data_IF_529189482392
#
_entry.id   IF_529189482392
#
_cell.length_a   1.000
_cell.length_b   1.000
_cell.length_c   1.000
_cell.angle_alpha   90.00
_cell.angle_beta   90.00
_cell.angle_gamma   90.00
#
_symmetry.space_group_name_H-M   'P 1'
#
loop_
_entity.id
_entity.type
_entity.pdbx_description
1 polymer ?
#
# COMPACT_ATOMS: atom_id res chain seq x y z
N UNK A 1 -20.13 -4.83 -36.31
CA UNK A 1 -18.58 -4.65 -35.71
C UNK A 1 -18.50 -3.57 -34.78
N UNK A 2 -18.26 -3.90 -33.61
CA UNK A 2 -18.13 -2.44 -32.28
C UNK A 2 -16.67 -1.88 -32.50
N UNK A 3 -17.41 -0.36 -32.66
CA UNK A 3 -15.97 0.26 -32.87
C UNK A 3 -15.09 0.39 -31.83
N UNK A 4 -13.44 0.36 -32.53
CA UNK A 4 -12.31 0.25 -31.16
C UNK A 4 -12.75 1.51 -30.55
N UNK A 5 -12.73 1.18 -29.30
CA UNK A 5 -13.02 2.58 -28.16
C UNK A 5 -11.73 3.14 -28.39
N UNK A 6 -11.88 4.64 -28.65
CA UNK A 6 -10.62 5.59 -29.31
C UNK A 6 -10.06 5.78 -27.81
N UNK A 7 -8.90 5.53 -27.65
CA UNK A 7 -8.63 6.34 -25.84
C UNK A 7 -7.57 7.27 -26.32
N UNK A 8 -8.01 8.58 -25.18
CA UNK A 8 -7.47 9.68 -25.57
C UNK A 8 -6.09 9.62 -25.02
N UNK A 9 -5.38 10.44 -25.52
CA UNK A 9 -4.00 10.64 -24.71
C UNK A 9 -3.86 11.14 -23.16
N UNK A 10 -5.21 12.22 -23.28
CA UNK A 10 -5.24 12.91 -21.93
C UNK A 10 -6.08 12.07 -20.83
N UNK A 11 -6.70 11.56 -20.97
CA UNK A 11 -7.46 10.21 -20.43
C UNK A 11 -6.60 9.42 -19.74
N UNK A 12 -5.36 8.94 -20.32
CA UNK A 12 -3.97 8.06 -20.25
C UNK A 12 -3.78 9.39 -19.01
N UNK A 13 -3.25 10.13 -19.35
CA UNK A 13 -2.12 11.23 -18.89
C UNK A 13 -3.34 11.54 -17.27
N UNK A 14 -4.72 11.84 -17.44
CA UNK A 14 -5.36 11.55 -15.51
C UNK A 14 -5.04 10.64 -14.48
N UNK A 15 -5.42 9.23 -15.83
CA UNK A 15 -5.71 7.84 -14.69
C UNK A 15 -4.15 7.61 -14.10
N UNK A 16 -2.86 8.41 -15.28
CA UNK A 16 -1.98 7.90 -14.63
C UNK A 16 -1.26 9.18 -13.75
N UNK A 17 -1.74 10.36 -13.83
CA UNK A 17 -1.68 11.30 -12.79
C UNK A 17 -2.41 11.10 -11.18
N UNK A 18 -2.96 10.57 -11.55
CA UNK A 18 -4.34 10.17 -9.95
C UNK A 18 -3.86 9.07 -9.54
N UNK A 19 -3.18 7.81 -10.14
CA UNK A 19 -3.10 6.61 -9.78
C UNK A 19 -1.66 6.33 -9.79
N UNK A 20 -0.72 7.26 -10.15
CA UNK A 20 1.00 6.82 -10.30
C UNK A 20 1.80 5.45 -11.35
N UNK A 21 0.47 5.15 -11.94
CA UNK A 21 0.86 3.92 -12.91
C UNK A 21 1.66 3.88 -14.03
N UNK A 22 1.89 2.94 -14.47
CA UNK A 22 2.75 3.69 -15.51
C UNK A 22 1.82 3.61 -16.75
N UNK A 23 2.24 4.39 -17.80
CA UNK A 23 1.54 4.90 -19.03
C UNK A 23 0.76 3.65 -19.75
N UNK A 24 1.57 2.76 -20.09
CA UNK A 24 0.96 2.17 -20.70
C UNK A 24 0.61 0.94 -19.61
N UNK A 25 0.15 0.84 -18.54
CA UNK A 25 -0.63 -0.25 -17.94
C UNK A 25 -1.95 1.21 -17.62
N UNK A 26 -2.03 2.37 -17.96
CA UNK A 26 -3.09 3.19 -17.85
C UNK A 26 -3.84 2.81 -19.20
N UNK A 27 -3.11 3.11 -20.08
CA UNK A 27 -3.61 2.64 -21.36
C UNK A 27 -4.76 1.07 -21.27
N UNK A 28 -3.51 0.11 -21.07
CA UNK A 28 -3.90 -0.95 -20.88
C UNK A 28 -5.66 -1.38 -20.45
N UNK A 29 -5.34 -0.90 -18.92
CA UNK A 29 -6.78 -0.57 -17.88
C UNK A 29 -7.69 0.24 -18.44
N UNK A 30 -7.54 1.10 -19.81
CA UNK A 30 -8.63 1.77 -20.45
C UNK A 30 -9.43 1.14 -21.41
N UNK A 31 -8.67 -0.07 -21.98
CA UNK A 31 -8.93 -0.52 -22.90
C UNK A 31 -9.13 -1.82 -22.64
N UNK A 32 -9.54 -2.28 -21.54
CA UNK A 32 -9.82 -3.47 -20.65
C UNK A 32 -11.19 -3.19 -20.22
N UNK A 33 -11.36 -1.73 -20.11
CA UNK A 33 -12.34 -1.28 -19.34
C UNK A 33 -13.23 -0.45 -20.05
N UNK A 34 -12.87 -0.44 -21.58
CA UNK A 34 -13.60 -0.45 -23.18
C UNK A 34 -14.26 1.13 -22.69
N UNK A 35 -13.25 1.89 -21.98
CA UNK A 35 -13.11 3.22 -21.59
C UNK A 35 -13.80 4.08 -20.45
N UNK A 36 -14.05 3.09 -19.51
CA UNK A 36 -15.06 3.15 -18.64
C UNK A 36 -13.48 3.71 -17.77
N UNK A 37 -13.33 4.61 -17.00
CA UNK A 37 -12.78 5.08 -15.70
C UNK A 37 -12.52 4.84 -14.56
N UNK A 38 -13.76 4.49 -13.67
CA UNK A 38 -13.59 3.95 -12.72
C UNK A 38 -13.30 2.78 -12.75
N UNK A 39 -14.39 2.22 -13.65
CA UNK A 39 -13.37 0.60 -13.98
C UNK A 39 -11.98 0.11 -14.47
N UNK A 40 -11.37 0.90 -14.82
CA UNK A 40 -9.95 1.36 -15.24
C UNK A 40 -9.15 1.49 -13.57
N UNK A 41 -9.47 2.29 -12.89
CA UNK A 41 -9.34 2.21 -11.66
C UNK A 41 -9.02 1.34 -10.79
N UNK A 42 -10.41 0.16 -10.59
CA UNK A 42 -10.39 -1.03 -10.21
C UNK A 42 -9.36 -1.61 -10.60
N UNK A 43 -9.33 -1.75 -12.14
CA UNK A 43 -8.11 -2.81 -12.65
C UNK A 43 -6.97 -2.42 -12.50
N UNK A 44 -6.19 -1.08 -12.23
CA UNK A 44 -5.18 -0.55 -11.93
C UNK A 44 -5.09 -1.05 -9.99
N UNK A 45 -6.05 -0.99 -9.49
CA UNK A 45 -6.07 -1.12 -8.33
C UNK A 45 -5.51 -3.08 -7.88
N UNK A 46 -6.12 -3.80 -8.70
CA UNK A 46 -6.05 -5.23 -8.38
C UNK A 46 -4.57 -5.53 -9.34
N UNK A 47 -4.75 -5.02 -10.31
CA UNK A 47 -3.02 -4.73 -11.05
C UNK A 47 -1.66 -4.53 -10.06
N UNK A 48 -1.88 -3.63 -9.17
CA UNK A 48 -0.99 -3.35 -8.23
C UNK A 48 -1.02 -4.10 -6.80
N UNK A 49 -2.00 -4.65 -6.73
CA UNK A 49 -1.79 -6.03 -5.46
C UNK A 49 -1.04 -6.65 -6.14
N UNK A 50 -1.29 -7.76 -7.31
CA UNK A 50 -0.66 -8.66 -7.87
C UNK A 50 1.00 -8.21 -7.95
N UNK A 51 1.21 -7.12 -8.41
CA UNK A 51 2.64 -6.64 -8.23
C UNK A 51 3.15 -7.07 -7.30
N UNK A 52 2.47 -5.82 -6.17
CA UNK A 52 3.09 -6.07 -4.61
C UNK A 52 3.66 -7.22 -4.09
N UNK A 53 2.44 -8.40 -4.16
CA UNK A 53 2.65 -9.78 -3.91
C UNK A 53 3.58 -10.57 -5.04
N UNK A 54 4.20 -10.11 -6.22
CA UNK A 54 5.51 -11.09 -7.06
C UNK A 54 6.45 -10.29 -6.67
N UNK A 55 6.81 -9.38 -5.84
CA UNK A 55 7.40 -8.39 -4.89
C UNK A 55 7.86 -8.53 -3.86
N UNK A 56 7.11 -9.11 -3.00
CA UNK A 56 6.98 -9.70 -1.47
C UNK A 56 8.35 -10.49 -1.50
N UNK A 57 8.77 -11.07 -1.84
CA UNK A 57 10.12 -12.23 -1.97
C UNK A 57 11.52 -11.45 -2.18
N UNK A 58 11.18 -9.79 -2.31
CA UNK A 58 12.67 -9.30 -3.00
C UNK A 58 12.93 -9.18 -1.36
N UNK A 59 14.17 -8.76 -1.86
CA UNK A 59 15.15 -8.33 -0.01
C UNK A 59 14.91 -7.05 -0.19
N UNK A 60 14.33 -6.37 0.67
CA UNK A 60 14.35 -4.89 1.47
C UNK A 60 15.44 -4.37 2.04
N UNK A 61 16.85 -3.51 2.25
CA UNK A 61 17.80 -3.41 3.18
C UNK A 61 17.73 -1.77 3.40
N UNK A 62 17.56 -1.32 2.41
CA UNK A 62 17.54 -0.05 2.65
C UNK A 62 15.97 0.83 2.99
N UNK A 63 16.22 1.72 3.62
CA UNK A 63 14.71 2.45 4.25
C UNK A 63 14.43 3.63 4.79
N UNK A 64 13.79 4.05 5.92
CA UNK A 64 14.60 4.66 7.02
C UNK A 64 13.03 4.53 8.16
N UNK A 65 14.05 5.04 9.11
CA UNK A 65 13.05 5.06 10.28
C UNK A 65 12.70 6.49 10.49
N UNK A 66 11.36 6.30 10.61
CA UNK A 66 10.37 7.58 11.13
C UNK A 66 9.85 7.30 12.44
N UNK A 67 9.89 8.32 13.04
CA UNK A 67 9.09 9.19 14.51
C UNK A 67 8.53 9.94 14.22
N UNK A 68 7.11 9.47 15.33
CA UNK A 68 5.67 10.24 15.52
C UNK A 68 5.98 10.66 17.00
N UNK A 69 5.48 11.84 16.96
CA UNK A 69 5.47 12.25 18.80
C UNK A 69 3.71 12.97 18.86
N UNK A 70 2.82 12.24 19.28
CA UNK A 70 2.31 12.94 19.25
C UNK A 70 1.62 14.43 20.17
N UNK A 71 0.57 15.32 20.08
CA UNK A 71 1.00 16.57 20.73
C UNK A 71 0.60 16.03 22.20
N UNK A 72 1.48 16.78 23.21
CA UNK A 72 1.89 16.92 24.22
C UNK A 72 3.08 16.14 24.78
N UNK A 73 3.63 15.13 23.90
CA UNK A 73 5.17 14.75 24.22
C UNK A 73 4.61 13.44 24.86
N UNK A 74 3.26 12.76 25.02
CA UNK A 74 3.53 11.56 26.60
C UNK A 74 3.36 10.16 25.34
N UNK A 75 3.19 10.45 24.23
CA UNK A 75 3.12 9.26 23.21
C UNK A 75 3.85 9.57 21.81
N UNK A 76 4.67 8.42 21.79
CA UNK A 76 5.32 8.40 20.46
C UNK A 76 5.22 6.67 19.84
N UNK A 77 5.84 6.93 18.50
CA UNK A 77 6.10 5.47 17.92
C UNK A 77 6.95 5.69 17.31
N UNK A 78 7.66 4.50 16.72
CA UNK A 78 9.05 4.38 15.87
C UNK A 78 8.47 3.36 14.95
N UNK A 79 8.90 3.67 13.39
CA UNK A 79 8.73 2.74 12.13
C UNK A 79 9.75 2.29 11.16
N UNK A 80 10.31 1.17 11.44
CA UNK A 80 11.06 0.89 10.71
C UNK A 80 10.26 0.76 8.56
N UNK A 81 11.11 1.27 7.91
CA UNK A 81 10.23 1.19 6.98
C UNK A 81 10.79 0.64 5.56
N UNK A 82 11.27 -0.63 5.18
CA UNK A 82 12.31 -0.95 4.34
C UNK A 82 11.59 -0.97 2.38
N UNK A 83 12.76 -0.13 1.83
CA UNK A 83 12.51 -0.75 0.42
C UNK A 83 14.18 -1.05 -0.18
N UNK A 84 13.99 -1.20 -1.53
CA UNK A 84 15.08 -2.07 -2.38
C UNK A 84 16.35 -1.09 -2.09
N UNK A 85 16.03 0.19 -2.34
CA UNK A 85 16.85 1.40 -2.94
C UNK A 85 16.71 2.28 -1.96
N UNK A 86 18.01 2.93 -2.02
CA UNK A 86 18.28 4.54 -0.91
C UNK A 86 17.36 5.58 -1.80
N UNK A 87 17.56 5.46 -2.78
CA UNK A 87 17.02 6.45 -4.09
C UNK A 87 15.45 6.58 -3.56
N UNK A 88 14.98 5.53 -3.47
CA UNK A 88 13.37 5.40 -2.94
C UNK A 88 12.86 5.99 -1.77
N UNK A 89 14.27 5.35 -0.80
CA UNK A 89 13.89 6.14 0.72
C UNK A 89 13.80 6.83 1.03
N UNK A 90 14.80 7.79 0.00
CA UNK A 90 14.93 9.51 -0.36
C UNK A 90 13.31 10.57 -0.97
N UNK A 91 12.93 9.83 -1.35
CA UNK A 91 11.46 10.18 -1.75
C UNK A 91 10.51 10.98 -0.54
N UNK A 92 9.95 12.35 -1.16
CA UNK A 92 9.09 12.80 -0.08
C UNK A 92 7.93 11.53 0.17
N UNK A 93 7.51 10.84 -1.06
CA UNK A 93 6.35 10.40 -0.83
C UNK A 93 6.86 8.78 -0.04
N UNK A 94 8.00 8.01 -0.19
CA UNK A 94 7.94 7.04 0.77
C UNK A 94 8.65 7.57 2.06
N UNK A 95 8.91 8.90 2.71
CA UNK A 95 8.84 9.57 3.48
C UNK A 95 7.91 9.87 4.77
N UNK A 96 6.88 10.32 3.68
CA UNK A 96 5.07 10.70 3.76
C UNK A 96 4.75 9.15 4.57
N UNK A 97 4.75 8.28 3.74
CA UNK A 97 4.25 6.98 4.20
C UNK A 97 4.61 6.88 5.65
N UNK A 98 5.93 6.44 5.55
CA UNK A 98 6.55 6.09 7.00
C UNK A 98 5.85 6.92 8.11
N UNK A 99 6.24 8.06 7.82
CA UNK A 99 5.23 9.28 8.75
C UNK A 99 3.59 9.03 9.57
N UNK A 100 2.86 8.86 8.52
CA UNK A 100 1.71 8.23 8.56
C UNK A 100 1.41 6.28 9.23
N UNK A 101 2.03 5.89 8.79
CA UNK A 101 2.29 4.31 9.37
C UNK A 101 2.42 4.83 10.91
N UNK A 102 3.88 5.30 11.05
CA UNK A 102 4.07 5.67 12.33
C UNK A 102 2.90 6.53 13.56
N UNK A 103 2.05 7.12 12.82
CA UNK A 103 0.95 8.16 13.08
C UNK A 103 -0.13 7.13 13.75
N UNK A 104 -0.68 6.14 12.85
CA UNK A 104 -1.08 4.81 13.19
C UNK A 104 -1.08 4.27 14.02
N UNK A 105 0.43 3.70 13.94
CA UNK A 105 0.56 2.87 15.00
C UNK A 105 0.36 3.51 16.18
N UNK A 106 0.98 5.28 16.74
CA UNK A 106 0.66 5.54 17.66
C UNK A 106 -0.39 5.23 18.15
N UNK A 107 -1.93 5.82 17.04
CA UNK A 107 -2.85 5.78 17.53
C UNK A 107 -3.87 4.04 17.59
N UNK A 108 -3.41 3.40 16.92
CA UNK A 108 -3.94 1.86 17.49
C UNK A 108 -3.52 1.07 18.66
N UNK A 109 -1.82 1.28 18.57
CA UNK A 109 -1.18 0.56 19.23
C UNK A 109 -0.91 -1.48 19.43
N UNK A 110 -0.77 -1.20 18.10
CA UNK A 110 -0.72 -2.45 17.56
C UNK A 110 0.30 -3.51 18.28
N UNK A 111 0.00 -4.77 18.51
CA UNK A 111 0.67 -5.68 18.69
C UNK A 111 1.85 -6.62 17.75
N UNK A 112 1.50 -6.44 16.85
CA UNK A 112 2.32 -7.50 15.90
C UNK A 112 2.27 -6.57 14.46
N UNK A 113 3.21 -6.71 13.58
CA UNK A 113 3.21 -6.48 12.37
C UNK A 113 2.06 -6.91 11.28
N UNK A 114 2.46 -8.16 11.16
CA UNK A 114 1.62 -9.37 10.23
C UNK A 114 0.87 -10.85 11.21
N UNK A 115 -0.14 -11.20 10.92
CA UNK A 115 -0.78 -12.28 11.25
C UNK A 115 0.13 -13.74 11.83
N UNK A 116 1.17 -13.55 11.02
CA UNK A 116 2.02 -14.52 11.21
C UNK A 116 3.22 -14.86 12.37
N UNK A 117 3.04 -13.35 12.92
CA UNK A 117 3.57 -12.60 14.03
C UNK A 117 2.89 -13.09 15.32
N UNK A 118 1.14 -13.50 15.30
CA UNK A 118 1.00 -13.82 16.26
C UNK A 118 1.48 -15.33 16.77
N UNK A 119 1.43 -15.18 18.05
CA UNK A 119 1.55 -16.49 18.88
C UNK A 119 1.06 -17.37 18.61
N UNK A 120 1.10 -18.75 18.45
CA UNK A 120 0.03 -19.81 18.31
C UNK A 120 -1.11 -20.10 20.07
N UNK A 121 -0.36 -19.61 20.57
CA UNK A 121 -0.66 -19.69 22.13
C UNK A 121 -1.49 -18.65 22.47
N UNK A 122 -1.31 -17.29 22.08
CA UNK A 122 -2.41 -16.53 22.18
C UNK A 122 -3.48 -16.49 21.06
N UNK A 123 -3.63 -17.29 19.61
CA UNK A 123 -4.36 -17.65 19.25
C UNK A 123 -5.58 -18.46 19.86
N UNK A 124 -4.81 -19.40 20.21
CA UNK A 124 -5.40 -20.24 21.12
C UNK A 124 -6.10 -20.35 22.26
N UNK A 125 -5.99 -19.18 23.27
CA UNK A 125 -6.29 -18.69 24.13
C UNK A 125 -7.38 -17.62 23.71
N UNK A 126 -7.14 -16.93 22.85
CA UNK A 126 -8.82 -15.92 22.46
C UNK A 126 -9.53 -17.25 21.62
N UNK A 127 -9.39 -18.21 21.18
CA UNK A 127 -9.89 -19.03 20.76
C UNK A 127 -11.30 -19.69 21.77
N UNK A 128 -10.34 -19.93 22.81
CA UNK A 128 -10.78 -20.30 23.74
C UNK A 128 -11.96 -19.57 24.65
N UNK A 129 -11.75 -18.62 24.98
CA UNK A 129 -12.42 -17.36 25.46
C UNK A 129 -14.13 -16.99 24.87
N UNK A 130 -13.16 -17.15 23.12
CA UNK A 130 -14.67 -17.18 22.66
C UNK A 130 -16.09 -18.06 22.51
N UNK A 131 -15.53 -19.57 22.52
CA UNK A 131 -16.61 -20.31 22.91
C UNK A 131 -16.95 -20.76 24.00
N UNK A 132 -16.12 -20.57 25.16
CA UNK A 132 -16.40 -20.78 26.68
C UNK A 132 -17.23 -19.70 27.02
N UNK A 133 -18.08 -18.70 26.40
CA UNK A 133 -19.05 -17.53 26.39
C UNK A 133 -20.07 -18.17 25.24
#
# INVERSE_FOLDING_TARGET
MAQPVKISVEEIKRLRDETGAGVMECKRALEQAEGDYEKAKEFLRAAGLLKAEKKSGRVAKEGVIACYIHHGNRLGAMVELNCESDFVARTPEFQQLAQEIAMQVAGMDPQYISREDVPEEVVAEQRRIFYEK
#
